data_IF_459890577956
#
_entry.id   IF_459890577956
#
_cell.length_a   1.000
_cell.length_b   1.000
_cell.length_c   1.000
_cell.angle_alpha   90.00
_cell.angle_beta   90.00
_cell.angle_gamma   90.00
#
_symmetry.space_group_name_H-M   'P 1'
#
loop_
_entity.id
_entity.type
_entity.pdbx_description
1 polymer ?
#
# COMPACT_ATOMS: atom_id res chain seq x y z
N UNK A 1 19.09 13.22 4.73
CA UNK A 1 17.87 13.85 4.14
C UNK A 1 16.98 12.58 4.67
N UNK A 2 15.96 13.09 5.83
CA UNK A 2 15.18 12.61 6.08
C UNK A 2 13.68 11.95 4.80
N UNK A 3 13.08 11.07 5.83
CA UNK A 3 12.02 10.65 4.82
C UNK A 3 10.78 11.82 4.18
N UNK A 4 10.75 12.99 4.57
CA UNK A 4 9.95 14.22 4.98
C UNK A 4 10.19 14.57 3.74
N UNK A 5 11.45 14.83 3.66
CA UNK A 5 12.25 15.70 2.81
C UNK A 5 12.46 15.57 1.45
N UNK A 6 12.50 14.24 1.43
CA UNK A 6 12.34 13.25 -0.57
C UNK A 6 10.94 13.32 -0.65
N UNK A 7 10.38 13.09 0.26
CA UNK A 7 8.42 13.33 0.06
C UNK A 7 8.11 14.69 -0.52
N UNK A 8 8.66 15.68 0.01
CA UNK A 8 8.84 16.58 -0.09
C UNK A 8 9.06 17.69 -1.34
N UNK A 9 10.38 16.91 -2.07
CA UNK A 9 11.80 16.86 -3.12
C UNK A 9 10.80 16.69 -4.55
N UNK A 10 9.82 15.66 -4.33
CA UNK A 10 8.94 15.02 -5.20
C UNK A 10 7.67 16.13 -5.28
N UNK A 11 6.96 16.10 -4.32
CA UNK A 11 5.56 16.96 -4.52
C UNK A 11 5.42 18.45 -4.06
N UNK A 12 6.52 19.13 -3.61
CA UNK A 12 6.54 21.20 -3.72
C UNK A 12 6.52 21.25 -5.00
N UNK A 13 5.58 22.31 -5.22
CA UNK A 13 5.31 22.96 -6.35
C UNK A 13 6.49 24.08 -6.62
N UNK A 14 7.26 23.98 -7.87
CA UNK A 14 8.45 24.98 -8.01
C UNK A 14 7.84 25.67 -9.20
N UNK A 15 8.88 26.42 -9.53
CA UNK A 15 8.66 27.32 -10.96
C UNK A 15 8.49 26.94 -12.02
N UNK A 16 9.31 25.25 -11.88
CA UNK A 16 9.41 24.38 -12.85
C UNK A 16 7.84 23.70 -13.07
N UNK A 17 7.28 23.66 -11.81
CA UNK A 17 5.75 22.47 -11.78
C UNK A 17 6.35 21.92 -10.72
N UNK A 18 5.76 20.56 -10.86
CA UNK A 18 5.92 19.13 -9.29
C UNK A 18 6.53 18.20 -10.23
N UNK A 19 7.23 17.20 -9.49
CA UNK A 19 7.99 15.87 -10.33
C UNK A 19 6.65 14.85 -10.11
N UNK A 20 6.07 14.52 -8.57
CA UNK A 20 4.91 13.66 -8.85
C UNK A 20 4.10 13.98 -7.46
N UNK A 21 2.84 14.05 -7.60
CA UNK A 21 2.06 14.11 -6.61
C UNK A 21 2.24 12.86 -5.42
N UNK A 22 2.94 12.84 -4.27
CA UNK A 22 2.89 11.70 -3.32
C UNK A 22 2.04 11.35 -2.49
N UNK A 23 1.21 10.38 -2.42
CA UNK A 23 0.30 9.91 -1.63
C UNK A 23 0.27 8.93 -0.79
N UNK A 24 0.70 9.11 1.04
CA UNK A 24 1.23 8.37 1.76
C UNK A 24 0.35 7.27 2.53
N UNK A 25 -1.34 7.60 1.85
CA UNK A 25 -2.10 6.74 2.61
C UNK A 25 -2.29 5.34 2.71
N UNK A 26 -1.87 5.08 2.41
CA UNK A 26 -1.94 3.23 1.44
C UNK A 26 -0.43 2.56 3.13
N UNK A 27 0.19 3.44 3.49
CA UNK A 27 0.92 2.98 4.66
C UNK A 27 -0.36 2.20 5.86
N UNK A 28 0.43 1.09 6.51
CA UNK A 28 -0.19 0.91 7.96
C UNK A 28 -0.63 2.03 9.16
N UNK A 29 -1.87 1.83 9.39
CA UNK A 29 -2.69 2.61 9.89
C UNK A 29 -2.79 4.25 9.25
N UNK A 30 -2.65 4.37 8.09
CA UNK A 30 -3.22 5.39 7.50
C UNK A 30 -2.11 6.37 7.64
N UNK A 31 -3.43 7.71 7.54
CA UNK A 31 -2.72 9.07 8.10
C UNK A 31 -2.28 9.44 9.48
N UNK A 32 -2.96 8.49 10.32
CA UNK A 32 -2.64 8.23 11.71
C UNK A 32 -1.16 7.89 12.50
N UNK A 33 -0.81 7.00 11.09
CA UNK A 33 0.60 6.01 10.97
C UNK A 33 2.20 6.92 10.90
N UNK A 34 2.72 5.74 11.52
CA UNK A 34 4.19 6.93 11.17
C UNK A 34 4.52 6.69 9.80
N UNK A 35 6.17 7.61 8.92
CA UNK A 35 6.20 7.28 7.68
C UNK A 35 6.66 6.59 7.30
N UNK A 36 7.77 5.71 8.58
CA UNK A 36 8.44 4.31 8.01
C UNK A 36 8.13 3.53 9.23
N UNK A 37 8.26 2.52 8.98
CA UNK A 37 8.35 1.19 10.05
C UNK A 37 9.78 0.51 9.76
N UNK A 38 9.74 0.08 10.88
CA UNK A 38 10.81 -1.34 11.21
C UNK A 38 9.78 -2.42 10.42
N UNK A 39 10.82 -3.47 10.00
CA UNK A 39 9.94 -4.87 9.36
C UNK A 39 9.03 -5.92 10.86
N UNK A 40 9.90 -6.03 11.81
CA UNK A 40 8.92 -6.14 13.12
C UNK A 40 7.33 -5.39 13.08
N UNK A 41 7.65 -4.28 13.34
CA UNK A 41 5.90 -3.34 13.07
C UNK A 41 5.27 -3.50 12.26
N UNK A 42 5.77 -3.95 10.93
CA UNK A 42 5.32 -4.26 9.85
C UNK A 42 4.61 -5.55 9.80
N UNK A 43 5.39 -6.25 10.06
CA UNK A 43 4.83 -7.95 10.13
C UNK A 43 3.29 -7.97 10.89
N UNK A 44 3.73 -7.44 12.71
CA UNK A 44 2.85 -7.17 13.32
C UNK A 44 1.77 -6.99 12.85
N UNK A 45 1.75 -5.75 12.33
CA UNK A 45 0.19 -4.84 11.49
C UNK A 45 -0.31 -5.66 10.65
N UNK A 46 0.32 -6.67 9.98
CA UNK A 46 -0.63 -7.38 8.92
C UNK A 46 -0.76 -8.54 9.43
N UNK A 47 -0.49 -9.09 10.69
CA UNK A 47 -0.93 -10.38 11.07
C UNK A 47 -1.83 -10.32 12.30
N UNK A 48 -2.01 -8.90 12.70
CA UNK A 48 -3.03 -9.31 13.84
C UNK A 48 -3.84 -8.16 13.09
N UNK A 49 -3.52 -7.15 12.32
CA UNK A 49 -4.96 -6.35 12.16
C UNK A 49 -5.41 -5.97 10.08
N UNK A 50 -4.64 -6.48 9.92
CA UNK A 50 -4.35 -7.17 7.88
C UNK A 50 -5.79 -7.15 7.75
N UNK A 51 -6.66 -6.26 6.76
CA UNK A 51 -7.53 -6.53 5.89
C UNK A 51 -7.74 -6.91 4.88
N UNK A 52 -8.46 -7.28 4.60
CA UNK A 52 -8.72 -8.08 2.98
C UNK A 52 -8.23 -7.33 1.61
N UNK A 53 -8.32 -5.69 1.98
CA UNK A 53 -8.09 -4.34 1.06
C UNK A 53 -7.07 -4.41 0.85
N UNK A 54 -5.97 -4.34 2.39
CA UNK A 54 -4.41 -4.33 2.21
C UNK A 54 -4.03 -5.47 1.44
N UNK A 55 -4.26 -6.57 1.22
CA UNK A 55 -3.93 -7.75 0.93
C UNK A 55 -3.55 -7.30 -0.58
N UNK A 56 -4.88 -6.77 -1.22
CA UNK A 56 -5.19 -6.50 -2.77
C UNK A 56 -4.39 -5.08 -2.90
N UNK A 57 -4.56 -4.04 -2.30
CA UNK A 57 -3.48 -2.97 -2.59
C UNK A 57 -2.10 -3.96 -2.83
N UNK A 58 -1.66 -4.70 -1.70
CA UNK A 58 -0.05 -5.01 -1.58
C UNK A 58 0.19 -5.95 -3.12
N UNK A 59 -1.00 -6.76 -3.80
CA UNK A 59 -0.45 -7.34 -4.84
C UNK A 59 -0.29 -6.61 -5.76
N UNK A 60 -0.33 -5.03 -6.06
CA UNK A 60 0.40 -4.44 -6.71
C UNK A 60 1.55 -3.35 -6.02
N UNK A 61 1.78 -3.51 -5.19
CA UNK A 61 2.99 -3.53 -4.81
C UNK A 61 4.72 -3.98 -4.71
N UNK A 62 5.44 -3.08 -5.13
CA UNK A 62 6.69 -3.41 -5.97
C UNK A 62 8.00 -2.47 -5.35
N UNK A 63 9.17 -3.45 -4.82
CA UNK A 63 10.36 -2.05 -4.21
C UNK A 63 10.48 -1.52 -5.42
N UNK A 64 11.25 -0.35 -5.41
CA UNK A 64 11.88 1.11 -6.10
C UNK A 64 13.02 1.02 -6.34
N UNK A 65 13.89 0.72 -7.38
CA UNK A 65 15.83 0.98 -7.70
C UNK A 65 15.93 -0.50 -7.12
N UNK A 66 17.09 -0.56 -7.32
CA UNK A 66 17.55 -1.99 -6.98
C UNK A 66 17.22 -2.70 -5.63
N UNK A 67 17.19 -4.56 -5.89
CA UNK A 67 16.08 -4.84 -4.64
C UNK A 67 17.09 -6.64 -4.53
N UNK A 68 18.15 -6.30 -4.88
CA UNK A 68 19.06 -7.60 -4.63
C UNK A 68 19.74 -7.86 -3.13
N UNK A 69 19.61 -6.83 -2.37
CA UNK A 69 20.03 -6.90 -1.19
C UNK A 69 19.31 -7.86 -0.20
N UNK A 70 19.76 -7.65 0.77
CA UNK A 70 19.16 -8.51 2.54
C UNK A 70 18.09 -7.97 2.42
N UNK A 71 17.65 -6.56 2.61
CA UNK A 71 16.59 -6.08 2.97
C UNK A 71 15.45 -6.22 2.28
N UNK A 72 15.49 -5.92 1.00
CA UNK A 72 14.83 -6.27 -0.03
C UNK A 72 14.16 -8.01 -0.13
N UNK A 73 14.84 -8.84 0.15
CA UNK A 73 14.93 -10.58 0.51
C UNK A 73 13.75 -10.42 1.57
N UNK A 74 14.35 -9.92 2.37
CA UNK A 74 13.70 -10.28 4.46
C UNK A 74 12.00 -9.68 3.76
N UNK A 75 11.96 -8.30 3.21
CA UNK A 75 10.69 -7.54 3.10
C UNK A 75 10.00 -8.62 2.16
N UNK A 76 10.43 -9.15 1.48
CA UNK A 76 9.42 -9.98 -0.22
C UNK A 76 9.03 -11.44 0.91
N UNK A 77 10.41 -11.91 1.89
CA UNK A 77 9.49 -12.84 2.47
C UNK A 77 8.59 -12.89 3.75
N UNK A 78 8.58 -11.59 4.36
CA UNK A 78 7.65 -11.35 5.02
C UNK A 78 5.96 -11.14 4.42
N UNK A 79 6.25 -10.30 2.92
CA UNK A 79 5.17 -9.93 2.27
C UNK A 79 4.05 -11.24 2.18
N UNK A 80 4.92 -11.80 1.44
CA UNK A 80 4.36 -12.71 0.20
C UNK A 80 3.72 -13.52 1.15
N UNK A 81 3.57 -14.16 2.29
CA UNK A 81 2.64 -15.39 2.46
C UNK A 81 1.06 -14.39 3.04
N UNK A 82 1.19 -12.99 3.84
CA UNK A 82 0.61 -11.67 3.72
C UNK A 82 -1.12 -11.57 3.00
N UNK A 83 0.23 -11.50 1.22
CA UNK A 83 -0.44 -11.52 -0.07
C UNK A 83 -1.69 -12.31 -0.48
N UNK A 84 -0.30 -13.16 -0.27
CA UNK A 84 -0.87 -14.86 -1.25
C UNK A 84 -1.03 -15.85 -0.33
N UNK A 85 -2.27 -15.94 -0.09
CA UNK A 85 -2.88 -16.97 1.71
C UNK A 85 -2.38 -18.18 0.91
N UNK A 86 -2.32 -19.08 1.28
CA UNK A 86 -2.21 -20.88 0.87
C UNK A 86 -3.44 -21.62 0.71
N UNK A 87 -4.84 -20.62 1.64
CA UNK A 87 -5.84 -21.39 1.33
C UNK A 87 -7.37 -20.03 1.37
N UNK A 88 -7.51 -20.14 -0.17
CA UNK A 88 -8.97 -19.23 -0.38
C UNK A 88 -10.31 -19.98 -0.45
N UNK A 89 -10.94 -19.51 0.41
CA UNK A 89 -11.99 -19.91 0.64
C UNK A 89 -13.05 -18.71 -0.18
N UNK A 90 -14.34 -18.82 -0.33
CA UNK A 90 -15.81 -18.12 -0.53
C UNK A 90 -15.41 -16.72 0.16
N UNK A 91 -15.34 -16.80 1.46
CA UNK A 91 -15.39 -15.23 2.27
C UNK A 91 -14.33 -14.53 1.17
N UNK A 92 -12.94 -14.97 1.50
CA UNK A 92 -11.98 -14.01 0.24
C UNK A 92 -12.05 -13.51 -0.75
N UNK A 93 -13.18 -14.21 -1.51
CA UNK A 93 -13.51 -13.89 -2.96
C UNK A 93 -15.11 -12.64 -3.14
N UNK A 94 -15.64 -13.24 -2.09
CA UNK A 94 -16.78 -11.91 -1.49
C UNK A 94 -16.62 -11.10 -1.08
N UNK A 95 -14.92 -10.82 -0.01
CA UNK A 95 -15.13 -9.70 0.26
C UNK A 95 -14.60 -9.02 -0.98
N UNK A 96 -13.44 -9.30 -2.19
CA UNK A 96 -12.47 -8.76 -3.01
C UNK A 96 -14.27 -8.27 -3.69
N UNK A 97 -15.29 -8.92 -4.42
CA UNK A 97 -16.46 -8.42 -5.05
C UNK A 97 -17.21 -7.13 -4.23
N UNK A 98 -17.17 -7.29 -2.73
CA UNK A 98 -18.06 -6.14 -2.07
C UNK A 98 -16.76 -5.01 -2.27
N UNK A 99 -15.41 -4.78 -2.29
CA UNK A 99 -14.50 -3.76 -2.31
C UNK A 99 -15.09 -3.57 -3.90
N UNK A 100 -14.66 -3.93 -4.63
CA UNK A 100 -14.95 -4.00 -6.54
C UNK A 100 -16.28 -2.87 -6.58
N UNK A 101 -17.28 -3.56 -6.08
CA UNK A 101 -18.60 -2.75 -5.42
C UNK A 101 -18.67 -1.42 -4.92
N UNK A 102 -18.38 -1.59 -3.90
CA UNK A 102 -17.84 -0.03 -3.42
C UNK A 102 -16.91 0.97 -3.68
N UNK A 103 -16.35 0.56 -4.69
CA UNK A 103 -15.68 1.48 -5.22
C UNK A 103 -16.02 2.00 -6.76
N UNK A 104 -16.80 1.44 -7.50
CA UNK A 104 -17.61 1.44 -8.86
C UNK A 104 -18.59 2.42 -8.28
N UNK A 105 -19.25 2.35 -6.65
CA UNK A 105 -20.47 2.95 -6.34
C UNK A 105 -19.64 4.60 -6.01
N UNK A 106 -19.01 4.58 -5.74
CA UNK A 106 -17.84 5.86 -4.88
C UNK A 106 -17.12 6.78 -6.45
N UNK A 107 -16.97 5.82 -7.67
CA UNK A 107 -16.28 6.42 -8.64
C UNK A 107 -17.57 6.99 -9.47
N UNK A 108 -18.72 6.53 -9.36
CA UNK A 108 -19.98 6.95 -10.03
C UNK A 108 -20.82 8.03 -9.16
N UNK A 109 -20.69 8.19 -8.50
CA UNK A 109 -20.98 9.28 -7.09
C UNK A 109 -20.37 10.24 -7.26
N UNK A 110 -18.89 10.40 -7.85
CA UNK A 110 -18.20 11.56 -8.33
C UNK A 110 -18.10 11.78 -9.55
N UNK A 111 -18.96 11.13 -10.72
CA UNK A 111 -18.62 11.72 -12.02
C UNK A 111 -17.57 11.62 -12.57
N UNK A 112 -16.53 11.00 -12.03
CA UNK A 112 -15.92 10.60 -12.53
C UNK A 112 -15.89 9.14 -13.68
N UNK A 113 -15.95 9.41 -14.74
CA UNK A 113 -16.44 8.28 -16.01
C UNK A 113 -14.47 7.64 -16.13
N UNK A 114 -14.58 6.79 -16.15
CA UNK A 114 -13.55 5.84 -16.13
C UNK A 114 -13.15 6.15 -17.97
#
# INVERSE_FOLDING_TARGET
LGIRDRINALDQPTMDGVVYRVDMRLRPFGDSGPLVLSFAALEDSYQEQGRDWERYAMVKARLMGDNDDAWSRELRAMLRPFVFRRYIDFSVIQSLRNMKGMIARAVRRRGVQA
#
